data_IF_017429333044
#
_entry.id   IF_017429333044
#
_cell.length_a   1.000
_cell.length_b   1.000
_cell.length_c   1.000
_cell.angle_alpha   90.00
_cell.angle_beta   90.00
_cell.angle_gamma   90.00
#
_symmetry.space_group_name_H-M   'P 1'
#
loop_
_entity.id
_entity.type
_entity.pdbx_description
1 polymer ?
#
# COMPACT_ATOMS: atom_id res chain seq x y z
N UNK A 1 8.42 39.71 -52.10
CA UNK A 1 7.86 40.43 -50.96
C UNK A 1 7.46 41.98 -51.71
N UNK A 2 6.16 41.69 -52.47
CA UNK A 2 5.26 43.18 -52.72
C UNK A 2 4.89 43.85 -51.69
N UNK A 3 5.48 44.96 -51.42
CA UNK A 3 4.88 46.23 -50.49
C UNK A 3 3.95 46.42 -51.60
N UNK A 4 2.67 46.43 -50.49
CA UNK A 4 1.85 47.71 -51.38
C UNK A 4 2.09 48.57 -50.82
N UNK A 5 1.98 50.14 -51.48
CA UNK A 5 2.06 51.11 -51.26
C UNK A 5 0.64 52.05 -50.88
N UNK A 6 -0.16 52.25 -49.46
CA UNK A 6 -1.23 53.00 -49.43
C UNK A 6 -1.07 54.08 -49.36
N UNK A 7 -1.91 54.81 -50.66
CA UNK A 7 -2.00 56.04 -50.77
C UNK A 7 -3.00 56.95 -49.69
N UNK A 8 -1.80 58.00 -48.84
CA UNK A 8 -2.44 58.93 -47.87
C UNK A 8 -3.24 59.73 -48.57
N UNK A 9 -4.49 59.84 -47.80
CA UNK A 9 -5.67 61.06 -48.11
C UNK A 9 -5.02 62.35 -47.82
N UNK A 10 -5.15 63.61 -48.32
CA UNK A 10 -4.92 65.11 -48.50
C UNK A 10 -5.56 65.44 -46.90
N UNK A 11 -5.60 64.85 -45.58
CA UNK A 11 -7.27 64.83 -44.80
C UNK A 11 -6.71 65.05 -42.90
N UNK A 12 -5.20 64.73 -43.36
CA UNK A 12 -4.96 65.38 -41.48
C UNK A 12 -5.00 64.57 -40.93
N UNK A 13 -5.32 63.08 -40.63
CA UNK A 13 -5.32 62.20 -39.88
C UNK A 13 -4.61 61.25 -40.41
N UNK A 14 -3.14 60.95 -39.24
CA UNK A 14 -2.11 59.67 -39.92
C UNK A 14 -3.15 58.56 -39.54
N UNK A 15 -3.10 57.84 -40.98
CA UNK A 15 -3.75 56.32 -41.05
C UNK A 15 -3.07 55.63 -39.73
N UNK A 16 -3.68 55.26 -38.54
CA UNK A 16 -3.35 53.93 -37.94
C UNK A 16 -2.73 53.04 -38.63
N UNK A 17 -1.67 52.13 -38.04
CA UNK A 17 -1.39 51.00 -38.56
C UNK A 17 -2.73 50.16 -38.61
N UNK A 18 -2.43 49.41 -39.39
CA UNK A 18 -3.55 47.73 -39.49
C UNK A 18 -3.46 47.17 -38.16
N UNK A 19 -3.68 46.94 -36.98
CA UNK A 19 -3.36 45.86 -36.24
C UNK A 19 -3.02 44.68 -36.60
N UNK A 20 -1.57 44.10 -36.67
CA UNK A 20 -1.42 42.49 -36.26
C UNK A 20 -2.51 41.68 -36.69
N UNK A 21 -2.48 40.51 -37.56
CA UNK A 21 -3.83 39.11 -37.47
C UNK A 21 -3.64 38.66 -36.11
N UNK A 22 -4.72 38.44 -35.41
CA UNK A 22 -4.74 37.70 -34.03
C UNK A 22 -3.91 36.08 -34.54
N UNK A 23 -3.74 35.93 -33.33
CA UNK A 23 -2.39 34.72 -33.67
C UNK A 23 -4.08 33.18 -33.47
N UNK A 24 -3.35 32.39 -34.15
CA UNK A 24 -4.62 30.67 -34.55
C UNK A 24 -4.58 30.32 -33.53
N UNK A 25 -5.98 29.90 -33.11
CA UNK A 25 -6.34 29.28 -31.51
C UNK A 25 -5.43 27.98 -31.82
N UNK A 26 -5.14 28.09 -30.53
CA UNK A 26 -4.51 26.59 -30.11
C UNK A 26 -5.00 25.29 -30.41
N UNK A 27 -4.26 24.44 -30.80
CA UNK A 27 -4.96 23.43 -31.27
C UNK A 27 -4.84 22.33 -29.99
N UNK A 28 -5.87 21.29 -30.12
CA UNK A 28 -5.48 20.42 -28.78
C UNK A 28 -4.60 19.84 -29.09
N UNK A 29 -3.22 19.56 -28.03
CA UNK A 29 -2.25 18.48 -28.17
C UNK A 29 -3.04 17.17 -27.56
N UNK A 30 -2.31 16.45 -28.84
CA UNK A 30 -2.87 14.59 -28.68
C UNK A 30 -1.87 14.26 -27.64
N UNK A 31 -2.96 13.52 -26.97
CA UNK A 31 -2.18 13.11 -25.52
C UNK A 31 -1.69 11.32 -26.09
N UNK A 32 -0.76 10.64 -25.57
CA UNK A 32 -0.14 9.47 -26.20
C UNK A 32 -1.29 8.28 -25.53
N UNK A 33 -1.30 7.37 -26.16
CA UNK A 33 -1.74 6.49 -26.02
C UNK A 33 -1.86 5.44 -24.52
N UNK A 34 -2.45 5.50 -23.64
CA UNK A 34 -2.35 4.91 -22.35
C UNK A 34 -1.18 3.36 -22.33
N UNK A 35 -0.38 3.13 -21.86
CA UNK A 35 0.54 2.07 -21.93
C UNK A 35 -0.27 0.46 -21.42
N UNK A 36 -0.40 -0.75 -22.06
CA UNK A 36 -1.13 -1.65 -21.40
C UNK A 36 -1.24 -2.09 -20.37
N UNK A 37 -2.18 -2.11 -19.84
CA UNK A 37 -2.63 -2.77 -18.67
C UNK A 37 -2.03 -4.37 -18.35
N UNK A 38 -1.46 -4.64 -16.86
CA UNK A 38 -1.19 -5.87 -17.27
C UNK A 38 -2.07 -6.99 -16.77
N UNK A 39 -2.17 -7.81 -17.11
CA UNK A 39 -2.97 -8.97 -16.64
C UNK A 39 -2.75 -9.64 -15.26
N UNK A 40 -3.87 -9.59 -14.25
CA UNK A 40 -3.56 -10.47 -13.56
C UNK A 40 -2.77 -11.86 -13.95
N UNK A 41 -2.13 -12.27 -12.80
CA UNK A 41 -1.71 -13.97 -13.28
C UNK A 41 -3.00 -14.65 -13.07
N UNK A 42 -2.97 -15.97 -14.07
CA UNK A 42 -3.84 -17.00 -14.22
C UNK A 42 -4.09 -17.79 -12.92
N UNK A 43 -3.02 -17.93 -12.14
CA UNK A 43 -3.60 -18.42 -11.07
C UNK A 43 -3.72 -18.15 -9.75
N UNK A 44 -5.23 -18.71 -8.90
CA UNK A 44 -5.40 -18.68 -8.42
C UNK A 44 -4.86 -18.11 -6.88
N UNK A 45 -4.45 -17.18 -5.93
CA UNK A 45 -3.64 -17.37 -4.93
C UNK A 45 -3.88 -18.99 -3.84
N UNK A 46 -2.87 -19.42 -3.61
CA UNK A 46 -2.79 -20.62 -2.91
C UNK A 46 -3.74 -20.26 -1.38
N UNK A 47 -4.40 -20.78 -1.25
CA UNK A 47 -5.39 -20.61 -0.30
C UNK A 47 -4.70 -21.30 0.97
N UNK A 48 -5.06 -20.42 2.23
CA UNK A 48 -4.86 -21.21 3.67
C UNK A 48 -5.28 -22.72 3.64
N UNK A 49 -4.58 -23.27 4.33
CA UNK A 49 -5.24 -24.98 4.45
C UNK A 49 -6.18 -24.42 5.37
N UNK A 50 -7.29 -24.96 5.03
CA UNK A 50 -8.76 -25.01 5.56
C UNK A 50 -8.97 -26.32 6.98
N UNK A 51 -7.83 -26.88 7.01
CA UNK A 51 -7.69 -27.98 8.56
C UNK A 51 -7.22 -26.96 9.34
N UNK A 52 -7.32 -27.20 10.60
CA UNK A 52 -6.17 -26.86 11.56
C UNK A 52 -5.13 -27.17 12.08
N UNK A 53 -3.92 -26.92 12.00
CA UNK A 53 -2.69 -27.90 12.73
C UNK A 53 -3.21 -29.15 13.54
N UNK A 54 -2.32 -29.98 13.69
CA UNK A 54 -2.74 -31.34 14.38
C UNK A 54 -2.36 -30.52 15.76
N UNK A 55 -3.48 -31.42 16.48
CA UNK A 55 -3.15 -30.93 18.29
C UNK A 55 -1.28 -31.41 18.80
N UNK A 56 -1.08 -30.40 19.17
CA UNK A 56 0.33 -31.03 19.53
C UNK A 56 0.09 -31.90 20.84
N UNK A 57 1.09 -32.61 21.21
CA UNK A 57 1.09 -33.51 22.69
C UNK A 57 1.21 -32.20 23.93
N UNK A 58 0.43 -32.73 25.25
CA UNK A 58 0.04 -32.05 26.27
C UNK A 58 1.81 -31.72 26.76
N UNK A 59 2.35 -30.35 26.83
CA UNK A 59 3.56 -30.37 27.16
C UNK A 59 3.56 -30.59 29.25
N UNK A 60 2.37 -30.96 29.02
CA UNK A 60 3.08 -31.95 31.08
C UNK A 60 3.54 -33.14 30.71
N UNK A 61 5.02 -32.95 31.30
CA UNK A 61 5.22 -34.45 31.96
C UNK A 61 4.67 -35.57 32.16
N UNK A 62 4.46 -36.39 31.97
CA UNK A 62 3.48 -37.77 32.95
C UNK A 62 3.15 -37.33 34.30
N UNK A 63 2.25 -37.26 34.24
CA UNK A 63 2.20 -37.46 36.14
C UNK A 63 2.60 -38.66 37.01
N UNK A 64 3.61 -38.32 37.32
CA UNK A 64 4.59 -39.62 38.09
C UNK A 64 3.39 -40.16 39.19
N UNK A 65 3.51 -41.27 39.72
CA UNK A 65 2.83 -41.91 40.58
C UNK A 65 3.21 -41.20 41.57
N UNK A 66 1.81 -40.58 42.21
CA UNK A 66 1.82 -40.16 43.79
C UNK A 66 2.51 -40.61 45.04
N UNK A 67 2.86 -39.77 45.84
CA UNK A 67 4.58 -40.28 47.04
C UNK A 67 3.06 -40.84 47.65
N UNK A 68 3.88 -42.02 47.78
CA UNK A 68 3.82 -43.62 48.66
C UNK A 68 4.33 -42.88 50.46
N UNK A 69 3.13 -43.73 51.50
CA UNK A 69 3.36 -43.31 52.62
C UNK A 69 4.74 -43.79 53.06
N UNK A 70 5.06 -44.73 52.11
CA UNK A 70 7.28 -44.96 52.47
C UNK A 70 8.04 -43.95 52.22
N UNK A 71 7.36 -43.31 51.41
CA UNK A 71 8.58 -41.57 50.34
C UNK A 71 8.29 -40.59 51.49
N UNK A 72 7.34 -40.31 52.16
CA UNK A 72 6.98 -39.06 53.38
C UNK A 72 7.98 -39.80 54.72
N UNK A 73 8.81 -38.64 55.08
CA UNK A 73 9.35 -39.03 56.30
C UNK A 73 8.84 -39.46 57.37
N UNK A 74 9.06 -40.34 58.43
CA UNK A 74 7.94 -40.62 59.44
C UNK A 74 7.67 -39.65 60.20
N UNK A 75 6.48 -39.87 60.80
CA UNK A 75 5.50 -38.65 61.29
C UNK A 75 6.42 -38.11 62.46
N UNK A 76 6.81 -37.30 62.20
CA UNK A 76 7.61 -36.34 63.54
C UNK A 76 6.73 -35.70 64.65
N UNK A 77 6.66 -37.04 65.62
CA UNK A 77 5.73 -36.26 66.67
C UNK A 77 6.14 -35.22 67.59
N UNK A 78 5.29 -35.05 68.26
CA UNK A 78 4.92 -33.70 69.02
C UNK A 78 6.37 -33.21 69.26
N UNK A 79 7.05 -32.02 69.13
CA UNK A 79 7.77 -31.25 68.96
C UNK A 79 8.33 -30.89 70.87
N UNK A 80 9.28 -32.09 71.27
CA UNK A 80 9.69 -32.02 72.37
C UNK A 80 9.81 -30.25 73.00
N UNK A 81 8.97 -29.96 74.04
CA UNK A 81 9.41 -28.53 74.67
C UNK A 81 10.81 -27.94 74.85
N UNK A 82 11.28 -27.22 74.17
CA UNK A 82 12.57 -26.63 74.73
C UNK A 82 12.86 -25.99 76.62
N UNK A 83 13.63 -27.55 76.52
CA UNK A 83 14.06 -26.48 77.86
C UNK A 83 15.00 -25.37 78.16
#
# INVERSE_FOLDING_TARGET
MTATIDAADPGGTPAMPTPPPEAPPLMPTEVPPAPPVESPPDEEPQGIPTEPPPELPPDAPPEGPLATPFDLPPDRGPRQPME
#
